data_IF_052227764209
#
_entry.id   IF_052227764209
#
_cell.length_a   1.000
_cell.length_b   1.000
_cell.length_c   1.000
_cell.angle_alpha   90.00
_cell.angle_beta   90.00
_cell.angle_gamma   90.00
#
_symmetry.space_group_name_H-M   'P 1'
#
loop_
_entity.id
_entity.type
_entity.pdbx_description
1 polymer ?
#
# COMPACT_ATOMS: atom_id res chain seq x y z
N UNK A 1 5.49 -1.05 -1.80
CA UNK A 1 6.68 -2.29 -1.74
C UNK A 1 8.18 -1.17 -1.55
N UNK A 2 8.60 -1.44 -0.64
CA UNK A 2 10.38 -0.89 -0.23
C UNK A 2 11.26 -1.94 -0.95
N UNK A 3 12.36 -1.48 -1.62
CA UNK A 3 13.21 -1.86 -2.04
C UNK A 3 14.45 -1.10 -1.63
N UNK A 4 15.73 -1.77 -0.88
CA UNK A 4 17.27 -1.72 -0.36
C UNK A 4 17.64 -1.51 -2.04
N UNK A 5 18.05 -0.17 -2.42
CA UNK A 5 18.65 -0.20 -4.07
C UNK A 5 20.14 0.86 -3.66
N UNK A 6 21.15 -0.12 -3.80
CA UNK A 6 22.47 0.75 -3.16
C UNK A 6 22.65 1.41 -4.55
N UNK A 7 23.34 2.51 -4.39
CA UNK A 7 23.74 3.81 -4.78
C UNK A 7 25.54 3.75 -5.03
N UNK A 8 26.02 3.19 -6.54
CA UNK A 8 27.19 2.63 -6.31
C UNK A 8 28.27 3.58 -6.29
N UNK A 9 27.09 5.14 -7.11
CA UNK A 9 28.72 6.40 -7.08
C UNK A 9 28.65 7.20 -5.71
N UNK A 10 27.35 7.56 -4.75
CA UNK A 10 27.23 7.94 -3.34
C UNK A 10 26.93 7.82 -2.55
N UNK A 11 26.67 6.60 -2.46
CA UNK A 11 26.48 5.92 -1.10
C UNK A 11 27.69 4.66 -0.58
N UNK A 12 28.42 4.98 -0.18
CA UNK A 12 29.72 4.59 0.44
C UNK A 12 29.59 3.50 1.55
N UNK A 13 28.13 3.53 2.52
CA UNK A 13 28.18 3.29 3.60
C UNK A 13 27.27 2.14 2.96
N UNK A 14 26.09 2.47 2.99
CA UNK A 14 25.15 1.30 2.32
C UNK A 14 24.97 0.37 1.11
N UNK A 15 26.41 -0.30 0.56
CA UNK A 15 27.21 -0.89 -0.59
C UNK A 15 26.13 -2.20 -0.57
N UNK A 16 26.15 -2.98 -1.96
CA UNK A 16 25.36 -3.95 -1.94
C UNK A 16 25.86 -5.28 -1.06
N UNK A 17 27.18 -5.22 -0.62
CA UNK A 17 27.97 -6.46 0.55
C UNK A 17 27.27 -5.53 2.04
N UNK A 18 27.09 -4.59 2.00
CA UNK A 18 26.63 -4.29 3.47
C UNK A 18 25.47 -4.45 3.63
N UNK A 19 24.22 -4.28 2.91
CA UNK A 19 22.84 -5.33 2.74
C UNK A 19 22.69 -6.50 2.67
N UNK A 20 23.47 -7.38 1.81
CA UNK A 20 23.34 -8.67 1.82
C UNK A 20 23.82 -9.29 2.92
N UNK A 21 25.17 -8.77 4.24
CA UNK A 21 25.20 -9.33 5.65
C UNK A 21 24.23 -9.38 6.13
N UNK A 22 22.60 -8.05 6.47
CA UNK A 22 22.38 -8.13 7.14
C UNK A 22 21.10 -8.28 6.46
N UNK A 23 20.90 -8.27 5.07
CA UNK A 23 18.95 -8.84 4.78
C UNK A 23 18.87 -10.43 5.56
N UNK A 24 17.36 -10.82 6.00
CA UNK A 24 17.12 -12.33 5.96
C UNK A 24 15.64 -12.04 5.79
N UNK A 25 15.65 -13.09 5.07
CA UNK A 25 13.86 -13.34 5.07
C UNK A 25 13.24 -13.70 6.10
N UNK A 26 11.56 -13.06 6.34
CA UNK A 26 11.06 -13.82 7.31
C UNK A 26 10.71 -15.61 6.93
N UNK A 27 10.46 -16.10 8.11
CA UNK A 27 10.35 -17.68 8.31
C UNK A 27 8.68 -17.67 7.56
N UNK A 28 8.09 -19.30 7.40
CA UNK A 28 7.27 -19.13 6.95
C UNK A 28 6.16 -19.35 8.75
N UNK A 29 6.73 -19.28 9.35
CA UNK A 29 6.45 -19.27 11.03
C UNK A 29 5.60 -17.62 11.11
N UNK A 30 5.96 -16.51 10.49
CA UNK A 30 5.39 -15.11 10.75
C UNK A 30 4.28 -15.06 10.19
N UNK A 31 3.42 -14.64 11.25
CA UNK A 31 2.07 -13.85 10.63
C UNK A 31 1.76 -12.60 10.17
N UNK A 32 1.43 -12.69 9.18
CA UNK A 32 1.87 -10.73 8.14
C UNK A 32 0.72 -9.87 9.10
N UNK A 33 -0.24 -10.70 9.66
CA UNK A 33 -1.65 -10.21 10.41
C UNK A 33 -1.35 -9.22 11.74
N UNK A 34 -0.45 -9.88 12.35
CA UNK A 34 0.04 -8.96 13.33
C UNK A 34 0.12 -7.73 13.39
N UNK A 35 -0.35 -6.34 13.63
CA UNK A 35 0.16 -5.37 13.28
C UNK A 35 1.29 -4.84 13.96
N UNK A 36 1.24 -5.16 15.43
CA UNK A 36 2.10 -4.77 16.76
C UNK A 36 3.79 -5.72 16.20
N UNK A 37 3.88 -6.84 15.95
CA UNK A 37 4.36 -7.64 15.64
C UNK A 37 5.46 -7.16 14.39
N UNK A 38 4.56 -6.36 13.32
CA UNK A 38 4.88 -5.82 11.89
C UNK A 38 5.52 -4.93 11.78
N UNK A 39 4.38 -3.83 12.80
CA UNK A 39 5.95 -2.08 13.32
C UNK A 39 7.11 -2.53 14.23
N UNK A 40 7.13 -3.66 14.65
CA UNK A 40 8.04 -4.01 15.39
C UNK A 40 9.10 -4.15 14.56
N UNK A 41 8.72 -5.30 13.82
CA UNK A 41 9.73 -6.19 12.38
C UNK A 41 10.31 -5.08 11.58
N UNK A 42 9.20 -4.17 11.22
CA UNK A 42 9.67 -2.69 10.09
C UNK A 42 10.74 -1.58 10.96
N UNK A 43 11.25 -1.58 12.12
CA UNK A 43 11.97 -1.16 12.68
C UNK A 43 13.48 -1.98 13.24
N UNK A 44 13.56 -2.53 12.75
CA UNK A 44 14.71 -3.52 12.37
C UNK A 44 15.49 -2.93 11.34
N UNK A 45 16.97 -2.54 12.31
CA UNK A 45 18.09 -1.63 11.15
C UNK A 45 19.15 -1.97 12.10
N UNK A 46 20.98 -1.91 11.01
CA UNK A 46 21.57 -1.92 12.01
C UNK A 46 22.30 -3.48 11.25
N UNK A 47 22.09 -4.57 12.18
CA UNK A 47 22.69 -5.65 12.48
C UNK A 47 21.84 -6.34 11.75
N UNK A 48 20.36 -6.06 10.98
CA UNK A 48 19.65 -7.39 10.81
C UNK A 48 18.10 -6.04 9.99
N UNK A 49 17.96 -6.84 8.64
CA UNK A 49 17.05 -6.15 8.14
C UNK A 49 16.23 -6.84 7.74
N UNK A 50 14.85 -7.01 7.70
CA UNK A 50 14.23 -8.17 7.52
C UNK A 50 13.64 -7.72 5.99
N UNK A 51 13.48 -8.83 5.13
CA UNK A 51 12.52 -8.85 3.97
C UNK A 51 11.19 -9.60 4.39
N UNK A 52 10.64 -9.83 2.89
CA UNK A 52 9.45 -9.92 2.66
C UNK A 52 8.24 -9.32 2.85
N UNK A 53 6.86 -9.87 3.01
CA UNK A 53 5.70 -9.41 3.31
C UNK A 53 5.71 -8.73 4.73
N UNK A 54 6.05 -7.88 5.63
CA UNK A 54 6.38 -7.81 6.63
C UNK A 54 4.13 -7.74 7.30
N UNK A 55 3.81 -7.20 6.55
CA UNK A 55 2.41 -6.77 6.93
C UNK A 55 1.10 -7.14 5.82
N UNK A 56 0.08 -7.86 6.03
CA UNK A 56 -0.71 -8.01 5.02
C UNK A 56 -2.30 -8.22 5.63
N UNK A 57 -3.02 -7.36 5.17
CA UNK A 57 -3.93 -7.57 6.11
C UNK A 57 -5.67 -7.03 4.75
N UNK A 58 -6.99 -7.93 5.06
CA UNK A 58 -7.38 -7.80 3.88
C UNK A 58 -8.41 -6.92 4.89
N UNK A 59 -9.05 -5.96 3.95
CA UNK A 59 -9.96 -5.16 4.06
C UNK A 59 -10.47 -4.11 3.24
N UNK A 60 -11.80 -3.31 2.89
CA UNK A 60 -12.17 -2.43 1.60
C UNK A 60 -11.14 -1.55 1.22
N UNK A 61 -11.37 -1.29 0.16
CA UNK A 61 -10.25 -0.51 -0.77
C UNK A 61 -11.41 0.68 -0.16
N UNK A 62 -10.71 1.91 -0.53
CA UNK A 62 -11.86 3.20 -0.57
C UNK A 62 -12.69 3.30 -1.58
N UNK A 63 -12.65 2.61 -2.79
CA UNK A 63 -13.45 2.69 -3.47
C UNK A 63 -14.82 1.79 -2.93
N UNK A 64 -14.39 0.65 -2.39
CA UNK A 64 -15.25 -0.33 -2.48
C UNK A 64 -16.48 0.54 -1.06
N UNK A 65 -15.79 1.38 -0.26
CA UNK A 65 -16.56 2.17 0.90
C UNK A 65 -17.36 3.25 0.84
N UNK A 66 -17.26 3.31 -0.64
CA UNK A 66 -18.21 4.95 -1.16
C UNK A 66 -19.13 4.05 -2.01
N UNK A 67 -20.68 4.64 -1.55
CA UNK A 67 -22.27 4.50 -2.07
C UNK A 67 -21.98 4.55 -3.15
N UNK A 68 -21.53 5.65 -3.47
CA UNK A 68 -21.64 6.22 -4.72
C UNK A 68 -21.35 5.25 -5.92
N UNK A 69 -20.49 4.19 -5.58
CA UNK A 69 -19.31 3.64 -6.40
C UNK A 69 -20.25 1.77 -6.38
N UNK A 70 -21.42 1.99 -5.81
CA UNK A 70 -21.61 0.68 -5.55
C UNK A 70 -22.49 -0.36 -6.70
N UNK A 71 -23.01 0.55 -7.78
CA UNK A 71 -23.22 0.53 -9.37
C UNK A 71 -22.07 -0.15 -10.27
N UNK A 72 -20.74 0.34 -9.81
CA UNK A 72 -19.69 0.47 -10.60
C UNK A 72 -19.01 2.10 -11.15
N UNK A 73 -17.90 2.20 -11.78
CA UNK A 73 -17.31 3.11 -12.47
C UNK A 73 -18.69 3.97 -12.67
N UNK A 74 -18.40 5.59 -12.55
CA UNK A 74 -19.84 6.39 -12.90
C UNK A 74 -19.51 6.68 -14.32
N UNK A 75 -18.14 6.71 -14.76
CA UNK A 75 -18.23 7.16 -16.62
C UNK A 75 -19.29 6.06 -17.48
N UNK A 76 -19.26 4.93 -16.91
CA UNK A 76 -19.99 3.82 -17.61
C UNK A 76 -21.30 3.62 -17.17
N UNK A 77 -22.11 4.09 -16.38
CA UNK A 77 -23.38 4.76 -15.98
C UNK A 77 -24.04 5.78 -16.97
N UNK A 78 -25.43 5.74 -17.54
CA UNK A 78 -25.97 6.39 -18.37
C UNK A 78 -25.96 7.76 -17.65
N UNK A 79 -26.43 8.88 -17.80
CA UNK A 79 -26.94 10.17 -17.62
C UNK A 79 -28.48 10.18 -17.66
N UNK A 80 -29.26 10.62 -16.63
CA UNK A 80 -30.37 10.59 -17.02
C UNK A 80 -30.22 12.27 -16.98
N UNK A 81 -30.52 12.59 -18.04
CA UNK A 81 -30.72 14.41 -19.00
C UNK A 81 -31.93 14.90 -17.72
N UNK A 82 -33.11 14.38 -17.93
CA UNK A 82 -33.98 14.85 -17.20
C UNK A 82 -33.65 15.08 -16.01
N UNK A 83 -33.36 14.35 -15.22
CA UNK A 83 -33.24 14.88 -13.75
C UNK A 83 -32.12 16.04 -13.58
N UNK A 84 -31.19 16.05 -14.36
CA UNK A 84 -30.20 16.93 -14.81
C UNK A 84 -30.45 18.38 -15.08
N UNK A 85 -31.30 18.51 -16.06
CA UNK A 85 -32.34 19.40 -16.36
C UNK A 85 -33.24 20.58 -15.42
N UNK A 86 -33.63 19.30 -14.31
CA UNK A 86 -34.46 19.70 -13.20
C UNK A 86 -33.65 20.13 -12.09
N UNK A 87 -32.93 19.75 -11.99
CA UNK A 87 -31.21 20.21 -11.09
C UNK A 87 -31.27 21.24 -11.17
N UNK A 88 -31.03 21.69 -12.45
CA UNK A 88 -30.48 23.29 -12.50
C UNK A 88 -31.12 24.20 -13.25
N UNK A 89 -32.77 23.96 -13.05
CA UNK A 89 -33.95 24.63 -13.05
C UNK A 89 -34.02 24.98 -11.15
N UNK A 90 -33.62 24.43 -10.51
CA UNK A 90 -34.35 24.38 -8.98
C UNK A 90 -32.44 25.57 -8.38
N UNK A 91 -31.69 25.64 -9.16
CA UNK A 91 -30.96 26.75 -8.48
C UNK A 91 -30.47 27.77 -9.60
N UNK A 92 -31.45 28.08 -10.44
CA UNK A 92 -31.47 29.27 -11.12
C UNK A 92 -32.46 29.76 -10.60
#
# INVERSE_FOLDING_TARGET
MDVLQPCVSFNRVNTFTWYGDRVYKLGDDYDPTDKIAAFQKSQEWGDKISLDVIYKQDRPTFEEQLPALKEGLLFKRDVDYTLLDNLLEEFM
#
